data_IF_599173348887
#
_entry.id   IF_599173348887
#
_cell.length_a   1.000
_cell.length_b   1.000
_cell.length_c   1.000
_cell.angle_alpha   90.00
_cell.angle_beta   90.00
_cell.angle_gamma   90.00
#
_symmetry.space_group_name_H-M   'P 1'
#
loop_
_entity.id
_entity.type
_entity.pdbx_description
1 polymer ?
#
# COMPACT_ATOMS: atom_id res chain seq x y z
N UNK A 1 -28.28 5.87 -21.04
CA UNK A 1 -28.13 6.74 -20.49
C UNK A 1 -27.17 6.47 -19.50
N UNK A 2 -26.22 7.96 -18.90
CA UNK A 2 -24.72 7.72 -18.49
C UNK A 2 -24.99 7.25 -16.71
N UNK A 3 -24.98 6.06 -16.41
CA UNK A 3 -25.02 5.49 -15.22
C UNK A 3 -24.57 6.39 -14.19
N UNK A 4 -25.13 6.67 -12.70
CA UNK A 4 -24.78 8.11 -11.95
C UNK A 4 -23.43 7.74 -11.37
N UNK A 5 -22.85 8.15 -11.01
CA UNK A 5 -21.43 7.57 -9.93
C UNK A 5 -21.63 6.23 -8.91
N UNK A 6 -22.70 6.52 -7.97
CA UNK A 6 -23.18 5.87 -7.82
C UNK A 6 -23.39 4.46 -8.09
N UNK A 7 -24.32 4.53 -9.30
CA UNK A 7 -24.59 3.38 -9.77
C UNK A 7 -23.26 2.29 -10.51
N UNK A 8 -21.95 3.53 -10.59
CA UNK A 8 -20.91 2.88 -11.52
C UNK A 8 -20.21 1.94 -9.72
N UNK A 9 -20.37 2.39 -8.75
CA UNK A 9 -20.08 2.58 -7.34
C UNK A 9 -20.58 1.00 -6.88
N UNK A 10 -21.90 0.93 -7.08
CA UNK A 10 -22.89 -0.30 -6.94
C UNK A 10 -22.28 -1.36 -7.36
N UNK A 11 -22.33 -1.29 -9.28
CA UNK A 11 -22.03 -2.43 -10.24
C UNK A 11 -20.56 -2.57 -9.75
N UNK A 12 -19.42 -1.94 -9.66
CA UNK A 12 -18.20 -2.10 -8.97
C UNK A 12 -17.88 -3.14 -7.76
N UNK A 13 -18.84 -2.91 -6.91
CA UNK A 13 -18.88 -3.65 -5.44
C UNK A 13 -19.77 -5.29 -6.01
N UNK A 14 -20.33 -5.28 -6.57
CA UNK A 14 -21.60 -6.30 -7.43
C UNK A 14 -20.57 -7.24 -7.92
N UNK A 15 -19.17 -7.08 -8.43
CA UNK A 15 -18.54 -7.38 -9.93
C UNK A 15 -17.84 -8.54 -8.93
N UNK A 16 -17.75 -9.85 -9.38
CA UNK A 16 -16.98 -10.43 -8.41
C UNK A 16 -15.72 -10.67 -9.15
N UNK A 17 -14.19 -10.63 -8.76
CA UNK A 17 -13.13 -10.74 -9.20
C UNK A 17 -12.51 -12.07 -10.11
N UNK A 18 -13.46 -11.86 -10.93
CA UNK A 18 -12.92 -13.01 -12.38
C UNK A 18 -12.37 -12.43 -13.56
N UNK A 19 -11.69 -13.61 -14.03
CA UNK A 19 -11.41 -13.36 -15.45
C UNK A 19 -11.89 -12.19 -16.93
N UNK A 20 -12.89 -12.81 -16.68
CA UNK A 20 -14.56 -12.32 -17.67
C UNK A 20 -14.35 -10.78 -16.82
N UNK A 21 -14.84 -10.08 -15.70
CA UNK A 21 -14.74 -9.39 -15.16
C UNK A 21 -13.84 -8.04 -15.23
N UNK A 22 -12.68 -8.73 -15.47
CA UNK A 22 -11.64 -8.37 -15.61
C UNK A 22 -11.72 -6.11 -16.31
N UNK A 23 -12.12 -6.72 -17.91
CA UNK A 23 -12.27 -5.51 -18.39
C UNK A 23 -12.96 -4.47 -17.96
N UNK A 24 -14.16 -4.78 -17.39
CA UNK A 24 -15.62 -4.11 -16.57
C UNK A 24 -14.98 -3.32 -15.48
N UNK A 25 -14.33 -4.10 -14.68
CA UNK A 25 -13.40 -3.54 -13.18
C UNK A 25 -12.94 -2.90 -13.83
N UNK A 26 -11.90 -2.83 -14.57
CA UNK A 26 -10.94 -1.70 -15.07
C UNK A 26 -11.69 -0.64 -15.54
N UNK A 27 -12.44 -0.75 -16.20
CA UNK A 27 -13.47 0.67 -16.80
C UNK A 27 -14.07 1.20 -16.03
N UNK A 28 -14.78 0.79 -15.18
CA UNK A 28 -15.12 1.45 -13.93
C UNK A 28 -14.36 1.66 -12.83
N UNK A 29 -13.41 1.20 -12.47
CA UNK A 29 -12.06 1.62 -11.53
C UNK A 29 -11.88 3.11 -12.04
N UNK A 30 -11.33 3.27 -13.51
CA UNK A 30 -11.38 4.30 -14.41
C UNK A 30 -11.68 5.70 -13.86
N UNK A 31 -13.31 5.14 -14.79
CA UNK A 31 -14.38 6.13 -14.43
C UNK A 31 -14.59 6.95 -13.13
N UNK A 32 -14.57 5.77 -12.04
CA UNK A 32 -14.66 6.39 -10.72
C UNK A 32 -13.18 6.92 -10.42
N UNK A 33 -12.57 7.24 -10.34
CA UNK A 33 -10.84 7.48 -10.23
C UNK A 33 -10.90 9.11 -11.37
N UNK A 34 -11.56 8.64 -12.25
CA UNK A 34 -12.12 10.36 -13.30
C UNK A 34 -12.80 11.40 -12.44
N UNK A 35 -13.63 10.76 -11.59
CA UNK A 35 -14.58 11.51 -11.01
C UNK A 35 -14.62 11.92 -9.50
N UNK A 36 -13.45 11.43 -9.13
CA UNK A 36 -12.45 11.37 -7.74
C UNK A 36 -13.51 12.91 -6.12
N UNK A 37 -13.25 13.81 -7.14
CA UNK A 37 -13.42 14.85 -6.32
C UNK A 37 -15.25 14.80 -6.10
N UNK A 38 -15.57 14.07 -6.99
CA UNK A 38 -17.67 14.38 -7.66
C UNK A 38 -17.73 13.34 -6.51
N UNK A 39 -16.69 12.34 -6.41
CA UNK A 39 -17.11 11.48 -5.16
C UNK A 39 -17.00 11.85 -3.50
N UNK A 40 -16.34 12.41 -3.61
CA UNK A 40 -15.61 13.07 -2.51
C UNK A 40 -17.30 14.36 -2.17
N UNK A 41 -17.67 14.91 -2.71
CA UNK A 41 -18.26 15.77 -2.61
C UNK A 41 -19.62 15.11 -2.03
N UNK A 42 -19.73 14.42 -2.88
CA UNK A 42 -21.24 13.01 -2.48
C UNK A 42 -21.32 12.38 -0.96
N UNK A 43 -20.17 12.33 -0.74
CA UNK A 43 -19.76 11.38 1.09
C UNK A 43 -19.90 12.78 1.81
N UNK A 44 -19.57 14.32 1.34
CA UNK A 44 -19.41 15.14 2.37
C UNK A 44 -20.89 16.00 2.64
N UNK A 45 -21.74 15.79 1.38
CA UNK A 45 -23.11 16.24 1.11
C UNK A 45 -24.05 15.19 1.51
N UNK A 46 -24.18 13.99 1.53
CA UNK A 46 -24.75 13.19 1.45
C UNK A 46 -25.81 13.27 2.82
N UNK A 47 -27.02 13.01 2.87
CA UNK A 47 -27.76 13.09 4.35
C UNK A 47 -27.63 11.73 5.44
N UNK A 48 -26.45 10.62 4.89
CA UNK A 48 -26.28 9.60 5.64
C UNK A 48 -25.08 9.88 5.07
N UNK A 49 -23.79 10.53 6.02
CA UNK A 49 -22.93 10.24 5.88
C UNK A 49 -21.68 9.18 6.05
N UNK A 50 -22.18 8.42 7.17
CA UNK A 50 -21.76 7.60 7.81
C UNK A 50 -21.87 6.45 6.44
N UNK A 51 -22.75 6.27 5.90
CA UNK A 51 -22.98 5.67 4.61
C UNK A 51 -22.18 5.75 3.19
N UNK A 52 -21.67 7.31 3.24
CA UNK A 52 -21.13 7.74 2.05
C UNK A 52 -19.52 7.14 2.46
N UNK A 53 -18.87 7.15 3.47
CA UNK A 53 -18.11 6.49 4.42
C UNK A 53 -17.58 4.99 3.95
N UNK A 54 -18.32 4.56 4.36
CA UNK A 54 -18.67 2.96 4.24
C UNK A 54 -18.66 2.46 2.61
N UNK A 55 -19.36 3.47 1.38
CA UNK A 55 -19.16 3.18 0.47
C UNK A 55 -17.67 3.39 0.12
N UNK A 56 -17.30 4.52 0.07
CA UNK A 56 -15.90 4.73 -0.18
C UNK A 56 -14.97 4.08 0.17
N UNK A 57 -15.08 3.64 1.64
CA UNK A 57 -14.12 2.69 2.01
C UNK A 57 -14.36 1.44 0.92
N UNK A 58 -15.59 0.46 1.11
CA UNK A 58 -15.61 -0.61 0.04
C UNK A 58 -14.94 -0.27 -0.95
N UNK A 59 -15.42 0.82 -2.19
CA UNK A 59 -14.62 1.22 -2.83
C UNK A 59 -13.41 0.72 -3.19
N UNK A 60 -12.52 1.74 -1.80
CA UNK A 60 -10.88 1.73 -2.03
C UNK A 60 -10.45 0.32 -1.75
N UNK A 61 -11.11 -0.49 -0.91
CA UNK A 61 -10.98 -1.71 -0.98
C UNK A 61 -10.83 -2.04 -1.89
N UNK A 62 -11.23 -1.90 -2.54
CA UNK A 62 -11.47 -3.54 -3.78
C UNK A 62 -10.56 -2.63 -4.98
N UNK A 63 -10.42 -1.38 -4.74
CA UNK A 63 -9.24 -0.59 -6.23
C UNK A 63 -7.94 -1.72 -5.27
N UNK A 64 -7.75 -1.15 -4.20
CA UNK A 64 -5.79 -1.84 -3.51
C UNK A 64 -6.40 -3.30 -3.69
N UNK A 65 -7.32 -4.59 -3.74
CA UNK A 65 -7.35 -5.37 -3.72
C UNK A 65 -6.84 -5.71 -5.63
N UNK A 66 -7.20 -4.89 -6.31
CA UNK A 66 -7.12 -4.92 -7.84
C UNK A 66 -5.72 -4.89 -8.40
N UNK A 67 -5.35 -3.52 -7.85
CA UNK A 67 -3.95 -3.23 -7.51
C UNK A 67 -3.06 -4.15 -7.10
N UNK A 68 -2.93 -4.95 -6.31
CA UNK A 68 -2.25 -5.62 -5.71
C UNK A 68 -2.46 -7.16 -6.46
N UNK A 69 -3.57 -7.71 -7.25
CA UNK A 69 -3.36 -8.50 -8.01
C UNK A 69 -2.65 -8.32 -9.77
N UNK A 70 -2.84 -7.21 -9.71
CA UNK A 70 -2.01 -6.96 -11.34
C UNK A 70 -0.83 -7.77 -11.30
N UNK A 71 -0.81 -8.78 -12.00
CA UNK A 71 -0.05 -9.56 -12.71
C UNK A 71 0.54 -8.96 -14.14
N UNK A 72 -0.33 -8.13 -14.77
CA UNK A 72 0.52 -7.25 -15.27
C UNK A 72 1.20 -5.59 -15.17
N UNK A 73 1.12 -5.64 -13.91
CA UNK A 73 1.69 -4.34 -13.45
C UNK A 73 3.76 -4.97 -13.52
N UNK A 74 3.48 -6.25 -13.01
CA UNK A 74 4.85 -6.60 -12.82
C UNK A 74 5.61 -7.14 -14.09
N UNK A 75 4.90 -7.07 -15.07
CA UNK A 75 5.64 -6.66 -16.70
C UNK A 75 5.88 -6.25 -16.97
N UNK A 76 4.93 -4.49 -16.61
CA UNK A 76 5.33 -3.44 -17.17
C UNK A 76 6.25 -2.32 -16.24
N UNK A 77 7.03 -3.32 -15.25
CA UNK A 77 7.91 -2.63 -14.15
C UNK A 77 8.93 -1.43 -15.05
N UNK A 78 8.81 -0.31 -14.84
CA UNK A 78 10.12 0.78 -15.09
C UNK A 78 11.22 0.96 -14.18
N UNK A 79 11.85 0.07 -14.28
CA UNK A 79 13.30 0.21 -13.23
C UNK A 79 13.75 1.90 -13.13
N UNK A 80 13.22 2.24 -12.14
CA UNK A 80 14.56 3.70 -11.78
C UNK A 80 15.59 3.77 -10.81
N UNK A 81 16.79 4.59 -10.99
CA UNK A 81 17.57 4.62 -9.48
C UNK A 81 17.23 5.72 -8.95
N UNK A 82 16.40 4.92 -7.33
CA UNK A 82 15.85 5.61 -6.59
C UNK A 82 16.62 5.98 -4.94
N UNK A 83 16.12 6.77 -4.93
CA UNK A 83 16.81 7.50 -3.45
C UNK A 83 15.50 7.22 -2.38
N UNK A 84 15.91 5.70 -1.53
CA UNK A 84 14.63 4.83 -1.44
C UNK A 84 14.71 5.10 0.30
N UNK A 85 15.47 6.04 0.85
CA UNK A 85 15.46 6.59 2.16
C UNK A 85 14.32 7.96 2.22
N UNK A 86 14.67 8.46 0.90
CA UNK A 86 13.78 10.01 0.67
C UNK A 86 12.35 9.39 0.35
N UNK A 87 12.17 8.28 -0.92
CA UNK A 87 10.98 7.81 -0.83
C UNK A 87 9.96 7.23 0.10
N UNK A 88 10.22 6.32 0.88
CA UNK A 88 9.68 5.64 2.09
C UNK A 88 9.56 6.77 3.26
N UNK A 89 11.05 7.51 3.75
CA UNK A 89 10.08 8.97 4.54
C UNK A 89 9.25 9.37 4.05
N UNK A 90 8.91 10.22 2.70
CA UNK A 90 7.77 11.07 2.71
C UNK A 90 6.89 9.98 2.56
N UNK A 91 6.70 8.55 2.44
CA UNK A 91 5.52 7.97 2.81
C UNK A 91 5.21 7.48 4.30
N UNK A 92 6.10 7.60 4.85
CA UNK A 92 5.74 7.91 6.37
C UNK A 92 5.49 8.87 6.90
N UNK A 93 5.64 9.87 6.57
CA UNK A 93 5.29 11.24 7.12
C UNK A 93 3.78 11.34 6.86
N UNK A 94 3.43 11.28 4.98
CA UNK A 94 2.16 11.13 4.99
C UNK A 94 1.22 10.01 5.86
N UNK A 95 1.96 8.90 6.14
CA UNK A 95 0.90 7.71 7.25
C UNK A 95 0.84 8.29 8.62
N UNK A 96 1.53 9.16 8.88
CA UNK A 96 1.89 9.64 9.97
C UNK A 96 1.02 10.60 10.52
N UNK A 97 0.58 11.75 9.70
CA UNK A 97 -0.55 12.79 9.42
C UNK A 97 -1.71 12.18 9.13
N UNK A 98 -1.97 10.84 8.41
CA UNK A 98 -3.03 10.74 8.87
C UNK A 98 -3.29 9.16 9.50
N UNK A 99 -2.80 8.52 10.39
CA UNK A 99 -2.66 8.47 11.61
C UNK A 99 -2.91 9.31 12.84
N UNK A 100 -3.00 10.16 12.76
CA UNK A 100 -3.05 11.48 13.28
C UNK A 100 -3.89 11.19 14.30
N UNK A 101 -5.36 11.12 14.31
CA UNK A 101 -6.44 10.17 15.02
C UNK A 101 -6.29 9.45 15.70
N UNK A 102 -5.43 8.21 14.88
CA UNK A 102 -4.93 6.96 15.85
C UNK A 102 -4.73 6.85 17.27
N UNK A 103 -4.09 6.36 17.66
CA UNK A 103 -3.14 5.96 18.74
C UNK A 103 -2.27 5.29 18.03
N UNK A 104 -1.70 5.30 17.37
CA UNK A 104 -0.53 4.48 16.26
C UNK A 104 0.45 5.38 15.91
N UNK A 105 1.67 5.10 16.51
CA UNK A 105 2.69 6.52 15.73
C UNK A 105 3.81 5.05 15.22
N UNK A 106 4.04 5.61 13.99
CA UNK A 106 4.89 5.07 12.75
C UNK A 106 6.76 5.92 12.83
N UNK A 107 7.17 5.37 13.40
CA UNK A 107 8.84 5.68 13.49
C UNK A 107 9.47 5.09 12.18
N UNK A 108 9.98 5.71 11.56
CA UNK A 108 11.17 5.18 10.28
C UNK A 108 12.93 5.87 10.50
N UNK A 109 13.61 4.43 10.75
CA UNK A 109 14.93 4.32 10.64
C UNK A 109 15.51 4.23 9.59
N UNK A 110 15.69 5.11 8.45
CA UNK A 110 16.29 4.74 7.59
C UNK A 110 18.06 4.87 7.65
N UNK A 111 18.48 4.33 6.91
CA UNK A 111 20.01 4.47 6.63
C UNK A 111 19.73 5.02 4.86
N UNK A 112 21.30 5.52 4.18
CA UNK A 112 21.23 5.98 3.02
C UNK A 112 21.41 5.11 1.82
N UNK A 113 20.37 5.26 1.13
CA UNK A 113 19.88 3.58 -0.03
C UNK A 113 19.58 4.02 -1.21
N UNK A 114 20.00 4.38 -1.93
CA UNK A 114 19.91 4.43 -3.80
C UNK A 114 20.13 3.01 -4.36
N UNK A 115 19.06 2.46 -4.73
CA UNK A 115 18.70 1.09 -6.02
C UNK A 115 18.12 1.37 -6.68
N UNK A 116 18.34 0.67 -7.65
CA UNK A 116 17.15 0.22 -8.93
C UNK A 116 16.02 -0.66 -8.68
N UNK A 117 15.01 0.46 -8.79
CA UNK A 117 13.61 -0.54 -8.15
C UNK A 117 12.27 -0.10 -8.87
N UNK A 118 11.29 -0.60 -9.24
CA UNK A 118 10.10 -0.05 -9.47
C UNK A 118 9.35 0.87 -8.47
N UNK A 119 9.49 1.99 -8.22
CA UNK A 119 9.12 3.15 -7.40
C UNK A 119 7.51 2.64 -6.68
N UNK A 120 6.79 2.42 -7.57
CA UNK A 120 5.49 2.58 -7.36
C UNK A 120 5.40 0.71 -6.68
N UNK A 121 5.41 -0.31 -6.82
CA UNK A 121 5.60 -1.36 -6.23
C UNK A 121 6.14 -1.52 -5.34
N UNK A 122 7.53 -0.47 -4.94
CA UNK A 122 8.01 -0.70 -3.56
C UNK A 122 6.98 0.21 -2.66
N UNK A 123 6.22 1.39 -3.05
CA UNK A 123 5.32 1.92 -2.30
C UNK A 123 4.29 1.19 -1.63
N UNK A 124 3.70 0.80 -2.84
CA UNK A 124 2.47 -0.42 -2.67
C UNK A 124 2.94 -1.72 -1.54
N UNK A 125 3.97 -1.95 -1.66
CA UNK A 125 4.16 -2.93 -0.67
C UNK A 125 4.75 -2.50 0.55
N UNK A 126 5.61 -1.42 0.31
CA UNK A 126 5.66 -1.04 2.14
C UNK A 126 4.61 -0.73 2.31
N UNK A 127 3.21 0.02 2.33
CA UNK A 127 1.68 -0.24 2.24
C UNK A 127 0.96 -0.75 2.75
N UNK A 128 1.61 -1.99 2.06
CA UNK A 128 0.66 -3.35 2.56
C UNK A 128 1.77 -3.99 3.94
N UNK A 129 2.62 -3.71 4.14
CA UNK A 129 3.28 -4.24 5.66
C UNK A 129 2.52 -2.54 6.52
N UNK A 130 2.94 -1.70 6.83
CA UNK A 130 2.62 -0.84 7.14
C UNK A 130 1.46 -1.22 7.53
N UNK A 131 0.09 -1.34 6.95
CA UNK A 131 -1.41 -1.62 6.55
C UNK A 131 -2.02 -2.87 7.67
N UNK A 132 -0.76 -3.97 7.49
CA UNK A 132 -0.88 -5.29 8.18
C UNK A 132 -0.41 -5.17 9.52
N UNK A 133 0.80 -4.57 9.67
CA UNK A 133 1.41 -3.94 11.14
C UNK A 133 0.46 -3.19 11.77
N UNK A 134 -0.40 -1.99 11.18
CA UNK A 134 -1.60 -1.27 12.20
C UNK A 134 -2.72 -1.87 12.24
N UNK A 135 -2.89 -3.09 11.53
CA UNK A 135 -4.22 -4.00 12.26
C UNK A 135 -4.02 -5.26 12.78
N UNK A 136 -2.70 -5.11 13.14
CA UNK A 136 -2.32 -6.42 14.09
C UNK A 136 -1.37 -5.90 15.20
N UNK A 137 -0.80 -5.07 15.14
CA UNK A 137 0.17 -4.45 16.29
C UNK A 137 -0.98 -4.45 17.71
N UNK A 138 -0.26 -4.75 18.30
CA UNK A 138 -1.07 -4.84 20.38
C UNK A 138 -0.70 -3.93 20.62
N UNK A 139 0.51 -3.14 20.22
CA UNK A 139 1.20 -1.62 20.65
C UNK A 139 1.19 -0.54 19.62
N UNK A 140 0.58 0.60 20.05
CA UNK A 140 0.70 1.48 19.63
C UNK A 140 2.16 2.09 18.77
N UNK A 141 3.09 1.47 18.91
CA UNK A 141 4.56 2.17 18.38
C UNK A 141 4.64 0.56 16.82
N UNK A 142 4.33 1.62 15.95
CA UNK A 142 5.16 0.29 14.39
C UNK A 142 6.59 1.03 14.24
N UNK A 143 7.88 0.41 14.02
CA UNK A 143 9.02 0.95 13.35
C UNK A 143 9.09 0.23 12.19
N UNK A 144 9.30 1.27 11.22
CA UNK A 144 9.87 0.88 9.26
C UNK A 144 11.45 1.29 10.27
N UNK A 145 12.09 0.29 8.95
CA UNK A 145 13.20 0.43 8.75
C UNK A 145 13.97 0.07 7.58
N UNK A 146 14.87 0.98 7.06
CA UNK A 146 15.60 0.75 5.75
C UNK A 146 17.25 0.27 5.90
N UNK A 147 17.84 -0.90 5.69
CA UNK A 147 19.54 -1.14 5.64
C UNK A 147 19.79 -1.00 4.60
N UNK A 148 20.80 -1.20 4.22
CA UNK A 148 21.84 -1.31 2.91
C UNK A 148 22.87 -2.42 3.70
N UNK A 149 22.83 -3.95 3.29
CA UNK A 149 23.82 -4.56 3.27
C UNK A 149 24.65 -5.03 2.00
N UNK A 150 25.59 -6.13 1.73
CA UNK A 150 26.80 -6.11 0.93
C UNK A 150 25.76 -6.08 -0.17
N UNK A 151 24.84 -7.10 -0.63
CA UNK A 151 24.20 -7.21 -2.01
C UNK A 151 22.52 -7.06 -2.10
N UNK A 152 21.60 -6.47 -0.64
CA UNK A 152 20.58 -6.51 -0.49
C UNK A 152 20.48 -4.95 0.10
N UNK A 153 19.33 -4.28 -0.06
CA UNK A 153 18.62 -3.54 0.91
C UNK A 153 17.20 -3.89 1.29
N UNK A 154 17.12 -3.77 2.91
CA UNK A 154 16.15 -4.69 3.63
C UNK A 154 14.99 -3.22 3.73
N UNK A 155 14.04 -3.57 3.81
CA UNK A 155 12.75 -2.90 3.81
C UNK A 155 11.98 -3.29 5.15
N UNK A 156 12.27 -3.08 6.52
CA UNK A 156 11.43 -3.91 7.29
C UNK A 156 10.11 -3.23 8.07
N UNK A 157 9.49 -3.63 8.51
CA UNK A 157 8.27 -3.13 9.47
C UNK A 157 8.45 -4.27 10.05
N UNK A 158 8.06 -3.31 11.68
CA UNK A 158 8.02 -4.23 13.12
C UNK A 158 6.63 -3.64 13.66
N UNK A 159 6.28 -4.15 14.58
CA UNK A 159 4.75 -4.12 15.33
C UNK A 159 4.89 -5.05 16.49
N UNK A 160 4.24 -4.75 17.50
CA UNK A 160 4.03 -5.65 19.06
C UNK A 160 2.94 -6.39 18.40
N UNK A 161 2.81 -7.40 17.63
CA UNK A 161 1.91 -8.51 17.01
C UNK A 161 2.54 -9.82 18.17
N UNK A 162 1.12 -10.57 18.88
CA UNK A 162 1.15 -11.67 19.68
C UNK A 162 2.21 -13.31 18.23
N UNK A 163 2.29 -13.76 18.83
CA UNK A 163 2.95 -15.17 18.00
C UNK A 163 1.88 -15.65 17.57
N UNK A 164 0.61 -15.68 18.23
CA UNK A 164 -0.74 -16.41 17.46
C UNK A 164 -1.13 -15.47 16.27
N UNK A 165 -1.28 -14.03 16.66
CA UNK A 165 -1.42 -13.56 15.30
C UNK A 165 -0.24 -13.06 14.03
N UNK A 166 1.01 -13.76 14.55
CA UNK A 166 2.32 -13.70 13.51
C UNK A 166 1.64 -15.06 12.50
N UNK A 167 1.02 -15.90 12.62
CA UNK A 167 1.14 -17.19 12.36
C UNK A 167 -0.42 -16.78 11.32
N UNK A 168 -1.09 -16.41 11.79
CA UNK A 168 -2.40 -16.08 11.10
C UNK A 168 -2.08 -15.02 9.15
N UNK A 169 -0.70 -14.31 9.63
CA UNK A 169 -0.31 -13.15 8.18
C UNK A 169 0.80 -14.19 7.62
N UNK A 170 1.01 -14.91 7.97
CA UNK A 170 1.94 -15.90 7.26
C UNK A 170 1.21 -16.48 6.37
N UNK A 171 -0.50 -16.79 6.48
CA UNK A 171 -1.38 -17.03 5.33
C UNK A 171 -1.51 -15.96 4.47
N UNK A 172 -1.38 -16.52 2.71
CA UNK A 172 -0.86 -15.47 1.89
C UNK A 172 -2.22 -15.04 1.36
N UNK A 173 -3.03 -13.91 2.65
CA UNK A 173 -3.53 -13.17 1.94
C UNK A 173 -3.13 -11.91 0.54
N UNK A 174 -3.89 -11.71 -0.13
CA UNK A 174 -3.38 -10.99 -1.44
C UNK A 174 -2.29 -9.76 -1.02
N UNK A 175 -2.25 -9.12 0.28
CA UNK A 175 -1.44 -8.19 0.32
C UNK A 175 -0.34 -8.77 0.48
N UNK A 176 0.18 -9.69 1.31
CA UNK A 176 1.84 -10.62 0.74
C UNK A 176 2.04 -11.32 0.26
N UNK A 177 1.07 -11.72 -0.66
CA UNK A 177 1.37 -12.05 -1.53
C UNK A 177 2.34 -11.21 -2.99
N UNK A 178 1.30 -9.76 -3.48
CA UNK A 178 1.96 -8.96 -3.68
C UNK A 178 3.52 -8.16 -3.17
N UNK A 179 3.56 -8.05 -1.30
CA UNK A 179 5.21 -7.81 -1.66
C UNK A 179 6.51 -9.23 -1.57
N UNK A 180 5.36 -10.26 -1.55
CA UNK A 180 6.38 -11.21 -2.09
C UNK A 180 6.34 -11.44 -3.84
N UNK A 181 5.99 -10.97 -4.43
CA UNK A 181 6.19 -10.75 -6.09
C UNK A 181 7.11 -9.80 -6.17
N UNK A 182 6.73 -8.46 -5.70
CA UNK A 182 7.74 -7.23 -5.69
C UNK A 182 9.11 -7.29 -4.91
N UNK A 183 9.51 -8.39 -4.45
CA UNK A 183 10.52 -8.82 -3.75
C UNK A 183 11.25 -9.30 -4.40
N UNK A 184 10.51 -10.60 -4.98
CA UNK A 184 10.85 -11.65 -6.46
C UNK A 184 11.30 -11.20 -7.45
N UNK A 185 10.78 -9.70 -8.31
CA UNK A 185 10.93 -8.91 -9.03
C UNK A 185 11.96 -8.58 -8.97
N UNK A 186 12.52 -8.09 -7.95
CA UNK A 186 13.79 -7.19 -7.33
C UNK A 186 14.98 -8.24 -6.90
N UNK A 187 15.05 -9.30 -7.64
CA UNK A 187 15.77 -10.19 -6.94
C UNK A 187 16.39 -10.48 -5.41
N UNK A 188 15.07 -10.64 -4.87
CA UNK A 188 15.28 -10.65 -3.31
C UNK A 188 13.72 -11.37 -2.88
N UNK A 189 13.16 -11.39 -1.43
CA UNK A 189 12.54 -12.35 -0.77
C UNK A 189 12.02 -11.72 0.03
N UNK A 190 10.59 -12.05 0.54
CA UNK A 190 9.90 -11.44 1.87
C UNK A 190 10.19 -12.46 3.14
N UNK A 191 10.77 -12.16 4.27
CA UNK A 191 11.26 -12.55 5.61
C UNK A 191 10.03 -12.54 6.15
N UNK A 192 9.96 -13.27 7.51
CA UNK A 192 9.16 -12.58 8.42
C UNK A 192 9.88 -13.14 9.91
N UNK A 193 10.20 -12.58 10.96
CA UNK A 193 10.64 -12.67 12.22
C UNK A 193 9.81 -12.74 13.79
N UNK A 194 9.89 -13.16 14.38
CA UNK A 194 8.57 -13.36 15.39
C UNK A 194 9.97 -13.18 16.68
N UNK A 195 9.70 -12.60 17.87
CA UNK A 195 10.86 -12.80 19.40
C UNK A 195 9.88 -13.51 19.88
N UNK A 196 8.37 -13.28 19.82
CA UNK A 196 7.43 -13.77 21.17
C UNK A 196 6.70 -12.28 21.57
N UNK A 197 7.33 -11.47 21.33
CA UNK A 197 7.01 -10.14 21.59
C UNK A 197 6.47 -9.02 20.61
N UNK A 198 7.12 -9.59 19.68
CA UNK A 198 7.52 -8.16 18.12
C UNK A 198 7.13 -9.11 17.12
N UNK A 199 6.69 -8.62 16.17
CA UNK A 199 6.29 -9.44 14.62
C UNK A 199 7.38 -8.35 13.94
N UNK A 200 8.12 -8.69 12.89
CA UNK A 200 8.82 -8.60 11.68
C UNK A 200 8.70 -9.37 10.47
N UNK A 201 8.26 -8.07 9.48
CA UNK A 201 7.86 -8.24 7.79
C UNK A 201 9.28 -7.93 7.50
N UNK A 202 9.71 -8.16 6.21
CA UNK A 202 11.22 -8.10 5.97
C UNK A 202 11.13 -7.95 4.52
N UNK A 203 10.88 -7.26 3.59
CA UNK A 203 10.91 -6.97 2.41
C UNK A 203 12.65 -6.72 1.89
N UNK A 204 13.75 -7.76 1.60
CA UNK A 204 15.14 -7.73 0.88
C UNK A 204 14.62 -7.67 -0.56
N UNK A 205 15.44 -6.85 -1.16
CA UNK A 205 15.66 -6.21 -2.53
C UNK A 205 17.36 -6.38 -2.65
N UNK A 206 17.55 -7.12 -4.18
CA UNK A 206 19.10 -6.82 -4.64
C UNK A 206 19.68 -5.32 -4.99
N UNK A 207 20.66 -4.83 -4.01
CA UNK A 207 21.28 -3.86 -4.45
C UNK A 207 21.90 -4.18 -6.19
N UNK A 208 22.38 -4.89 -6.70
CA UNK A 208 23.18 -5.10 -7.98
C UNK A 208 22.08 -5.08 -9.38
N UNK A 209 21.12 -4.82 -9.32
CA UNK A 209 20.31 -4.67 -10.17
C UNK A 209 20.67 -3.37 -11.11
N UNK A 210 20.87 -2.94 -12.67
CA UNK A 210 20.95 -2.51 -13.06
C UNK A 210 20.40 -0.86 -13.21
N UNK A 211 21.22 -0.23 -13.37
CA UNK A 211 20.83 1.42 -12.92
C UNK A 211 19.73 1.80 -14.51
N UNK A 212 18.79 2.18 -13.77
CA UNK A 212 17.70 3.03 -14.58
C UNK A 212 17.81 4.55 -14.94
N UNK A 213 17.25 5.38 -15.26
CA UNK A 213 16.71 6.64 -15.08
C UNK A 213 16.80 7.38 -13.82
N UNK A 214 17.52 8.28 -13.32
CA UNK A 214 17.04 8.45 -11.86
C UNK A 214 15.34 9.05 -11.93
N UNK A 215 15.46 8.35 -10.40
CA UNK A 215 13.72 8.91 -10.26
C UNK A 215 13.91 9.79 -8.96
N UNK A 216 12.92 10.93 -9.21
CA UNK A 216 13.11 11.76 -8.20
C UNK A 216 11.48 11.42 -7.26
N UNK A 217 11.58 11.56 -5.97
CA UNK A 217 10.39 11.07 -4.85
C UNK A 217 9.59 12.18 -5.06
N UNK A 218 8.40 11.95 -5.15
CA UNK A 218 7.44 12.85 -5.06
C UNK A 218 7.43 13.76 -3.57
N UNK A 219 6.96 15.40 -3.78
CA UNK A 219 6.88 15.59 -2.17
C UNK A 219 5.60 14.73 -1.82
N UNK A 220 6.07 14.54 -0.56
CA UNK A 220 5.02 14.22 0.28
C UNK A 220 3.48 14.66 0.74
N UNK A 221 3.52 16.00 0.57
CA UNK A 221 1.87 16.36 0.07
C UNK A 221 1.03 16.08 -1.02
N UNK A 222 1.59 15.35 -1.78
CA UNK A 222 1.06 14.69 -3.16
C UNK A 222 0.69 13.19 -2.90
N UNK A 223 1.06 12.70 -1.78
CA UNK A 223 0.39 11.60 -1.35
C UNK A 223 -0.91 11.76 -0.35
N UNK A 224 -1.22 12.89 0.21
CA UNK A 224 -2.08 13.82 1.10
C UNK A 224 -3.07 14.33 0.14
N UNK A 225 -2.90 15.09 -0.77
CA UNK A 225 -3.42 15.71 -1.53
C UNK A 225 -4.61 14.68 -2.60
N UNK A 226 -3.89 13.29 -3.37
CA UNK A 226 -4.07 12.44 -3.81
C UNK A 226 -5.02 11.33 -3.03
N UNK A 227 -5.85 11.05 -2.81
CA UNK A 227 -6.91 10.24 -1.70
C UNK A 227 -7.01 9.03 -2.26
N UNK A 228 -6.58 8.67 -3.50
CA UNK A 228 -6.64 7.59 -4.34
C UNK A 228 -4.96 7.16 -4.24
N UNK A 229 -3.82 7.94 -3.29
CA UNK A 229 -2.84 7.70 -3.47
C UNK A 229 -2.26 6.21 -2.77
N UNK A 230 -1.24 5.28 -2.95
CA UNK A 230 -0.71 4.41 -1.93
C UNK A 230 -1.30 4.30 -0.66
N UNK A 231 -0.97 5.55 -0.01
CA UNK A 231 -1.03 6.32 1.38
C UNK A 231 -2.40 5.70 1.60
N UNK A 232 -3.40 6.40 1.21
CA UNK A 232 -4.70 6.50 1.68
C UNK A 232 -5.12 4.97 1.12
N UNK A 233 -5.01 4.57 0.55
CA UNK A 233 -5.80 3.03 -0.21
C UNK A 233 -4.86 2.10 0.77
N UNK A 234 -4.00 2.11 1.36
CA UNK A 234 -2.93 1.41 2.06
C UNK A 234 -3.71 1.05 3.95
N UNK A 235 -4.43 2.66 3.78
CA UNK A 235 -4.66 2.47 5.51
C UNK A 235 -6.33 2.68 5.72
N UNK A 236 -7.11 2.57 4.21
CA UNK A 236 -8.56 2.74 4.12
C UNK A 236 -9.34 1.57 4.96
N UNK A 237 -8.25 0.59 5.36
CA UNK A 237 -9.23 -0.58 6.26
C UNK A 237 -8.84 -0.03 8.02
N UNK A 238 -7.97 1.00 8.15
CA UNK A 238 -7.17 0.97 9.45
C UNK A 238 -7.65 2.37 9.91
N UNK A 239 -9.09 2.87 9.15
CA UNK A 239 -9.18 4.41 9.81
C UNK A 239 -10.74 4.38 10.50
N UNK A 240 -11.27 3.06 10.35
CA UNK A 240 -13.06 3.01 10.44
C UNK A 240 -12.77 2.83 12.11
#
# INVERSE_FOLDING_TARGET
>A
MPYSLLQKIDRLLSLEETAENEGEIRELVNEIFARSDELYELTATASEPERGKKMLSQCLRKLRTLNNNKESALKNCDYSFVELDKLLEGVCLCTNILLSESDMNLFFIPEKVAVSCCPSLIVDSFMNLISNAVKFSKGKNITASLTLGKRQCVVSVTDSAGEEDALSLIRPKSGLRSVQNTARLHGGRLLFASNGSSFSARMALSADLPRGKRYHAPPFSSYLENRFSPVHLGLCDCMD
#
